data_IF_720714750456
#
_entry.id   IF_720714750456
#
_cell.length_a   1.000
_cell.length_b   1.000
_cell.length_c   1.000
_cell.angle_alpha   90.00
_cell.angle_beta   90.00
_cell.angle_gamma   90.00
#
_symmetry.space_group_name_H-M   'P 1'
#
loop_
_entity.id
_entity.type
_entity.pdbx_description
1 polymer ?
#
# COMPACT_ATOMS: atom_id res chain seq x y z
N UNK A 1 -72.66 30.27 -26.14
CA UNK A 1 -71.47 29.79 -27.19
C UNK A 1 -70.12 30.25 -26.84
N UNK A 2 -69.26 29.80 -26.01
CA UNK A 2 -67.85 30.05 -25.99
C UNK A 2 -66.85 29.21 -25.16
N UNK A 3 -66.67 28.31 -25.48
CA UNK A 3 -65.61 27.77 -24.31
C UNK A 3 -64.45 27.94 -24.55
N UNK A 4 -63.41 28.93 -23.61
CA UNK A 4 -62.07 29.50 -23.24
C UNK A 4 -61.43 27.73 -23.24
N UNK A 5 -60.48 27.42 -23.90
CA UNK A 5 -59.60 26.28 -23.24
C UNK A 5 -58.19 26.79 -23.09
N UNK A 6 -57.77 27.22 -21.90
CA UNK A 6 -56.69 27.29 -21.15
C UNK A 6 -55.92 25.88 -21.33
N UNK A 7 -54.83 26.03 -22.57
CA UNK A 7 -53.67 25.20 -22.35
C UNK A 7 -52.86 25.51 -21.21
N UNK A 8 -52.46 24.49 -20.60
CA UNK A 8 -51.36 24.61 -19.44
C UNK A 8 -50.13 24.13 -20.25
N UNK A 9 -49.48 24.73 -19.97
CA UNK A 9 -47.88 24.18 -20.37
C UNK A 9 -47.07 23.44 -19.71
N UNK A 10 -47.16 22.39 -19.49
CA UNK A 10 -46.37 21.35 -18.75
C UNK A 10 -44.89 21.50 -18.77
N UNK A 11 -44.35 22.76 -17.76
CA UNK A 11 -42.77 23.12 -18.12
C UNK A 11 -42.28 22.05 -17.42
N UNK A 12 -41.88 20.50 -18.14
CA UNK A 12 -41.13 19.71 -17.49
C UNK A 12 -39.31 20.20 -17.50
N UNK A 13 -39.33 20.12 -16.03
CA UNK A 13 -37.96 21.01 -15.70
C UNK A 13 -37.04 19.29 -15.18
N UNK A 14 -36.69 19.38 -16.46
CA UNK A 14 -34.70 17.98 -16.11
C UNK A 14 -34.24 18.25 -14.89
N UNK A 15 -34.87 18.57 -13.93
CA UNK A 15 -33.91 18.31 -12.76
C UNK A 15 -32.40 17.65 -13.00
N UNK A 16 -31.35 17.91 -13.79
CA UNK A 16 -30.42 17.62 -13.68
C UNK A 16 -29.75 16.88 -12.49
N UNK A 17 -30.33 15.73 -11.57
CA UNK A 17 -29.18 15.37 -10.96
C UNK A 17 -27.99 15.28 -10.54
N UNK A 18 -27.30 16.54 -9.98
CA UNK A 18 -25.80 16.35 -9.71
C UNK A 18 -25.46 15.15 -9.41
N UNK A 19 -24.43 14.04 -9.93
CA UNK A 19 -23.93 13.04 -9.94
C UNK A 19 -23.55 13.18 -8.62
N UNK A 20 -23.96 12.90 -7.67
CA UNK A 20 -23.36 13.21 -6.19
C UNK A 20 -21.36 12.21 -6.60
N UNK A 21 -20.83 13.12 -6.67
CA UNK A 21 -19.23 12.39 -7.28
C UNK A 21 -19.22 12.17 -5.55
N UNK A 22 -18.89 10.45 -5.88
CA UNK A 22 -18.84 9.61 -4.23
C UNK A 22 -17.49 9.88 -4.04
N UNK A 23 -17.01 11.19 -3.33
CA UNK A 23 -15.74 11.40 -2.99
C UNK A 23 -15.08 10.67 -2.34
N UNK A 24 -14.57 10.15 -2.85
CA UNK A 24 -13.21 9.27 -1.81
C UNK A 24 -12.90 9.88 -0.87
N UNK A 25 -12.97 9.73 -0.05
CA UNK A 25 -12.59 10.20 1.34
C UNK A 25 -11.07 9.43 1.02
N UNK A 26 -10.17 10.00 1.37
CA UNK A 26 -8.76 9.80 1.65
C UNK A 26 -8.83 9.41 2.76
N UNK A 27 -9.12 7.81 3.14
CA UNK A 27 -8.58 7.78 4.81
C UNK A 27 -7.26 8.27 4.92
N UNK A 28 -6.66 8.72 5.45
CA UNK A 28 -5.35 9.27 5.98
C UNK A 28 -4.99 8.10 6.28
N UNK A 29 -3.44 8.06 5.43
CA UNK A 29 -2.16 7.02 5.94
C UNK A 29 -2.35 6.71 7.55
N UNK A 30 -2.34 5.51 7.92
CA UNK A 30 -2.02 5.38 9.04
C UNK A 30 -0.77 4.95 9.59
N UNK A 31 0.28 6.42 9.93
CA UNK A 31 1.56 5.15 9.59
C UNK A 31 1.78 4.58 11.10
N UNK A 32 2.50 3.53 10.73
CA UNK A 32 3.54 2.54 11.41
C UNK A 32 4.87 2.23 10.81
N UNK A 33 5.51 2.32 12.29
CA UNK A 33 7.10 2.20 11.83
C UNK A 33 7.40 0.93 12.33
N UNK A 34 7.92 -0.43 10.93
CA UNK A 34 8.07 -1.61 11.31
C UNK A 34 9.53 -1.74 11.01
N UNK A 35 10.19 -2.73 12.33
CA UNK A 35 11.34 -2.72 12.37
C UNK A 35 11.93 -4.20 12.20
N UNK A 36 13.02 -4.93 11.20
CA UNK A 36 13.20 -6.27 11.44
C UNK A 36 14.12 -6.69 11.84
N UNK A 37 14.68 -7.94 12.13
CA UNK A 37 15.61 -8.87 12.54
C UNK A 37 16.38 -9.08 11.76
N UNK A 38 18.08 -8.97 11.11
CA UNK A 38 18.76 -9.12 10.02
C UNK A 38 18.97 -10.26 9.48
N UNK A 39 19.18 -10.23 8.15
CA UNK A 39 19.72 -11.14 7.39
C UNK A 39 20.90 -10.61 5.97
N UNK A 40 20.00 -9.65 5.88
CA UNK A 40 20.53 -8.19 4.97
C UNK A 40 21.43 -7.73 6.23
N UNK A 41 22.27 -6.71 6.45
CA UNK A 41 22.65 -5.83 7.21
C UNK A 41 22.11 -4.62 7.07
N UNK A 42 21.07 -3.84 7.91
CA UNK A 42 20.52 -2.66 7.83
C UNK A 42 19.17 -2.43 8.29
N UNK A 43 18.57 -1.53 8.03
CA UNK A 43 17.54 -1.32 8.84
C UNK A 43 15.90 -0.95 8.00
N UNK A 44 14.96 -1.54 8.02
CA UNK A 44 14.02 -1.47 7.60
C UNK A 44 12.65 -0.31 7.90
N UNK A 45 11.77 0.04 7.02
CA UNK A 45 10.92 1.16 7.69
C UNK A 45 10.62 0.39 7.08
N UNK A 46 8.70 0.27 7.42
CA UNK A 46 7.68 0.00 6.01
C UNK A 46 6.54 1.02 6.76
N UNK A 47 5.59 1.26 6.08
CA UNK A 47 4.22 2.17 6.69
C UNK A 47 3.36 1.89 5.66
N UNK A 48 1.96 1.62 6.26
CA UNK A 48 1.05 0.86 5.67
C UNK A 48 -0.06 2.08 5.86
N UNK A 49 -0.94 2.20 4.65
CA UNK A 49 -2.09 3.00 4.74
C UNK A 49 -3.61 2.20 4.74
N UNK A 50 -4.40 3.17 4.83
CA UNK A 50 -5.83 2.88 4.70
C UNK A 50 -6.47 3.47 3.70
N UNK A 51 -6.97 2.77 2.71
CA UNK A 51 -7.59 3.62 1.99
C UNK A 51 -9.10 3.02 1.58
N UNK A 52 -10.16 3.92 1.20
CA UNK A 52 -11.82 3.47 1.57
C UNK A 52 -11.75 2.54 0.34
N UNK A 53 -12.44 1.56 -0.01
CA UNK A 53 -12.80 0.52 -0.70
C UNK A 53 -11.70 -0.31 -1.06
N UNK A 54 -10.86 -0.45 -0.51
CA UNK A 54 -9.02 -0.75 -0.73
C UNK A 54 -8.25 -1.65 0.43
N UNK A 55 -8.82 -0.96 1.25
CA UNK A 55 -8.08 -1.49 2.41
C UNK A 55 -6.64 -1.39 3.28
N UNK A 56 -5.88 -1.87 3.89
CA UNK A 56 -4.73 -1.34 3.72
C UNK A 56 -3.95 -2.07 2.85
N UNK A 57 -2.83 -1.23 2.64
CA UNK A 57 -1.81 -1.51 1.82
C UNK A 57 -0.38 -0.69 2.04
N UNK A 58 0.75 -1.23 1.63
CA UNK A 58 1.75 -0.91 1.92
C UNK A 58 1.93 0.48 0.57
N UNK A 59 2.13 1.83 1.72
CA UNK A 59 1.97 3.15 1.33
C UNK A 59 3.78 3.61 1.52
N UNK A 60 4.79 2.96 1.41
CA UNK A 60 5.99 3.54 1.62
C UNK A 60 6.52 2.52 2.55
N UNK A 61 8.23 2.11 1.55
CA UNK A 61 8.91 1.92 2.59
C UNK A 61 10.53 2.60 2.29
N UNK A 62 11.37 2.04 3.53
CA UNK A 62 12.71 2.23 3.56
C UNK A 62 13.58 1.38 4.08
N UNK A 63 14.40 0.94 3.36
CA UNK A 63 15.82 -0.16 3.27
C UNK A 63 16.86 0.38 3.20
N UNK A 64 17.92 0.21 4.35
CA UNK A 64 19.06 0.99 4.19
C UNK A 64 20.00 -0.06 4.92
N UNK A 65 20.95 -0.43 3.95
CA UNK A 65 22.02 -1.86 4.49
C UNK A 65 22.74 -2.45 3.49
N UNK A 66 23.16 -3.62 3.31
CA UNK A 66 24.43 -3.75 2.50
C UNK A 66 23.75 -5.63 2.33
N UNK A 67 23.82 -6.11 1.05
CA UNK A 67 23.75 -6.94 0.21
C UNK A 67 25.14 -7.63 0.28
N UNK A 68 25.41 -8.67 1.07
CA UNK A 68 26.58 -9.99 1.43
C UNK A 68 26.46 -10.77 0.40
N UNK A 69 27.17 -11.10 -0.60
CA UNK A 69 27.41 -12.03 -1.27
C UNK A 69 28.51 -13.04 -0.95
N UNK A 70 28.49 -14.32 -0.96
CA UNK A 70 30.00 -14.83 -1.16
C UNK A 70 30.76 -15.10 -2.17
N UNK A 71 32.28 -14.37 -1.50
CA UNK A 71 32.93 -14.33 -2.66
C UNK A 71 33.02 -12.84 -3.63
N UNK A 72 31.84 -12.32 -3.06
CA UNK A 72 31.29 -11.05 -4.12
C UNK A 72 31.30 -9.45 -3.52
N UNK A 73 32.09 -8.43 -3.94
CA UNK A 73 31.74 -7.20 -3.20
C UNK A 73 30.39 -6.95 -2.64
N UNK A 74 30.51 -6.00 -1.78
CA UNK A 74 29.51 -5.72 -1.07
C UNK A 74 28.74 -5.22 -1.90
N UNK A 75 27.48 -4.70 -1.92
CA UNK A 75 26.64 -3.93 -2.92
C UNK A 75 25.83 -3.07 -1.78
N UNK A 76 26.06 -1.93 -1.54
CA UNK A 76 25.67 -0.53 -0.33
C UNK A 76 24.15 -0.55 -1.18
N UNK A 77 22.84 -1.42 -0.29
CA UNK A 77 21.59 -1.13 -0.53
C UNK A 77 20.99 0.29 0.18
N UNK A 78 20.81 1.23 -0.50
CA UNK A 78 20.04 2.29 -0.20
C UNK A 78 18.69 2.90 -0.92
N UNK A 79 17.40 2.20 -0.23
CA UNK A 79 16.05 2.44 -0.81
C UNK A 79 15.52 3.58 0.16
N UNK A 80 15.75 4.32 0.53
CA UNK A 80 15.29 5.15 1.29
C UNK A 80 13.99 6.41 1.03
N UNK A 81 12.82 6.31 1.53
CA UNK A 81 11.82 7.20 1.39
C UNK A 81 10.67 7.00 -0.13
N UNK A 82 11.03 4.95 -0.35
CA UNK A 82 10.67 4.92 -1.87
C UNK A 82 8.78 4.99 -1.57
N UNK A 83 8.03 5.92 -2.38
CA UNK A 83 7.01 5.66 -2.25
C UNK A 83 6.14 4.64 -3.16
N UNK A 84 5.62 4.41 -2.62
CA UNK A 84 4.47 3.06 -3.69
C UNK A 84 4.05 3.31 -4.27
N UNK A 85 4.03 2.91 -5.96
CA UNK A 85 2.66 3.65 -6.27
C UNK A 85 1.46 2.47 -6.75
N UNK A 86 0.67 2.88 -6.75
CA UNK A 86 -0.88 2.32 -6.45
C UNK A 86 -0.32 0.72 -7.58
N UNK A 87 -0.04 0.60 -8.80
CA UNK A 87 0.38 -0.55 -9.17
C UNK A 87 0.68 -1.52 -9.02
N UNK A 88 1.77 -1.11 -7.87
CA UNK A 88 2.82 -1.97 -6.67
C UNK A 88 2.22 -1.93 -5.65
N UNK A 89 1.67 -1.54 -5.49
CA UNK A 89 0.73 -1.56 -3.74
C UNK A 89 0.26 -3.04 -3.45
N UNK A 90 0.65 -3.64 -2.51
CA UNK A 90 0.17 -4.79 -2.25
C UNK A 90 -1.38 -4.59 -0.71
N UNK A 91 -2.62 -5.13 -1.63
CA UNK A 91 -3.77 -4.75 -0.99
C UNK A 91 -3.77 -6.33 0.28
N UNK A 92 -4.14 -5.83 1.78
CA UNK A 92 -4.61 -6.31 2.44
C UNK A 92 -5.70 -6.53 3.12
N UNK A 93 -6.58 -7.76 3.11
CA UNK A 93 -7.71 -7.37 3.78
C UNK A 93 -8.05 -8.55 4.41
N UNK A 94 -8.28 -7.99 6.42
CA UNK A 94 -8.42 -8.92 7.54
C UNK A 94 -6.89 -9.49 7.95
N UNK A 95 -7.26 -9.86 9.82
CA UNK A 95 -6.27 -10.48 10.29
C UNK A 95 -5.14 -11.34 10.10
N UNK A 96 -5.57 -12.24 8.81
CA UNK A 96 -4.70 -13.35 8.61
C UNK A 96 -4.60 -13.36 7.38
N UNK A 97 -4.26 -12.60 6.51
CA UNK A 97 -3.79 -12.37 4.91
C UNK A 97 -2.41 -12.26 5.05
N UNK A 98 -1.83 -12.64 4.24
CA UNK A 98 -0.46 -12.47 3.71
C UNK A 98 -0.45 -11.23 2.28
N UNK A 99 0.78 -10.52 2.50
CA UNK A 99 0.88 -9.34 1.83
C UNK A 99 2.49 -9.56 0.92
N UNK A 100 2.54 -9.37 -0.12
CA UNK A 100 3.70 -9.52 -1.11
C UNK A 100 3.95 -7.80 -1.68
N UNK A 101 4.72 -7.28 -2.03
CA UNK A 101 5.39 -6.33 -2.81
C UNK A 101 6.47 -6.74 -3.23
N UNK A 102 6.83 -6.29 -4.93
CA UNK A 102 8.19 -6.55 -5.53
C UNK A 102 8.61 -5.49 -6.32
N UNK A 103 9.74 -4.99 -5.70
CA UNK A 103 10.32 -4.24 -6.99
C UNK A 103 11.80 -4.82 -7.34
N UNK A 104 12.46 -4.04 -8.21
CA UNK A 104 13.75 -4.22 -9.27
C UNK A 104 14.81 -5.49 -8.81
N UNK A 105 14.48 -5.35 -7.25
CA UNK A 105 16.03 -5.54 -6.37
C UNK A 105 15.46 -5.62 -4.93
N UNK A 106 14.08 -6.07 -4.43
CA UNK A 106 13.37 -5.74 -3.87
C UNK A 106 11.95 -6.61 -3.38
N UNK A 107 12.12 -8.22 -2.83
CA UNK A 107 10.74 -8.69 -2.93
C UNK A 107 10.72 -8.59 -0.92
N UNK A 108 9.00 -7.77 -0.62
CA UNK A 108 8.56 -7.73 0.99
C UNK A 108 7.49 -8.82 0.75
N UNK A 109 7.71 -9.92 1.80
CA UNK A 109 5.99 -10.53 2.08
C UNK A 109 6.56 -10.70 3.54
N UNK A 110 5.08 -10.90 3.99
CA UNK A 110 4.51 -10.61 5.14
C UNK A 110 2.99 -10.99 5.39
N UNK A 111 2.70 -11.13 6.58
CA UNK A 111 1.32 -12.02 7.08
C UNK A 111 1.12 -10.94 8.61
N UNK A 112 -0.14 -10.70 8.59
CA UNK A 112 -0.84 -10.42 9.92
C UNK A 112 -1.08 -11.16 10.82
N UNK A 113 -0.27 -11.55 11.88
CA UNK A 113 -0.53 -12.32 13.07
C UNK A 113 -1.61 -11.81 14.03
N UNK A 114 -1.49 -10.55 14.32
CA UNK A 114 -3.07 -9.51 14.53
C UNK A 114 -2.98 -8.36 14.37
N UNK A 115 -4.18 -7.54 14.59
CA UNK A 115 -4.51 -6.97 13.76
C UNK A 115 -3.66 -5.33 14.05
N UNK A 116 -2.44 -5.70 14.81
CA UNK A 116 -1.79 -4.41 14.93
C UNK A 116 -0.23 -5.42 14.74
N UNK A 117 -0.20 -6.47 14.47
CA UNK A 117 1.03 -7.19 14.64
C UNK A 117 1.23 -7.93 12.80
N UNK A 118 2.47 -7.71 12.52
CA UNK A 118 2.88 -8.58 11.14
C UNK A 118 4.00 -8.98 11.22
N UNK A 119 4.29 -9.80 10.60
CA UNK A 119 5.56 -11.18 10.93
C UNK A 119 5.67 -11.34 9.27
N UNK A 120 7.28 -11.41 8.68
CA UNK A 120 7.82 -11.39 7.04
C UNK A 120 8.80 -11.52 7.08
N UNK A 121 9.20 -11.39 5.90
CA UNK A 121 10.54 -11.12 5.44
C UNK A 121 11.22 -10.59 4.02
N UNK A 122 12.17 -9.89 4.05
CA UNK A 122 12.51 -9.01 2.74
C UNK A 122 13.36 -9.77 2.30
N UNK A 123 13.85 -9.92 0.89
CA UNK A 123 14.67 -10.31 0.48
C UNK A 123 15.33 -9.05 -0.92
N UNK A 124 16.15 -9.01 -0.55
CA UNK A 124 17.06 -8.30 -1.73
C UNK A 124 18.19 -9.33 -2.87
N UNK A 125 17.95 -8.65 -3.87
CA UNK A 125 18.14 -9.54 -5.24
C UNK A 125 18.87 -8.60 -6.06
N UNK A 126 20.27 -9.30 -6.09
CA UNK A 126 21.05 -8.91 -7.47
C UNK A 126 21.25 -9.90 -8.56
N UNK A 127 21.84 -9.42 -9.58
CA UNK A 127 21.49 -10.28 -10.65
C UNK A 127 21.74 -11.42 -10.47
N UNK A 128 23.11 -12.26 -9.60
CA UNK A 128 23.65 -12.92 -9.50
C UNK A 128 23.70 -13.46 -7.81
N UNK A 129 22.85 -13.25 -7.15
CA UNK A 129 23.36 -13.48 -5.43
C UNK A 129 21.38 -12.86 -4.80
N UNK A 130 20.52 -13.46 -4.32
CA UNK A 130 19.44 -12.82 -3.29
C UNK A 130 20.19 -13.41 -1.20
N UNK A 131 19.44 -12.60 -0.85
CA UNK A 131 19.77 -12.68 0.75
C UNK A 131 18.39 -12.00 1.13
N UNK A 132 17.83 -13.39 2.53
CA UNK A 132 16.91 -12.80 2.96
C UNK A 132 17.02 -12.76 4.84
N UNK A 133 16.35 -11.27 4.98
CA UNK A 133 15.90 -10.73 6.38
C UNK A 133 14.21 -10.71 6.89
N UNK A 134 14.18 -11.72 7.76
CA UNK A 134 13.61 -11.96 8.86
C UNK A 134 12.87 -10.55 9.40
N UNK A 135 11.35 -10.06 9.44
CA UNK A 135 10.77 -8.95 10.39
C UNK A 135 9.65 -9.28 11.10
N UNK A 136 9.68 -8.29 12.37
CA UNK A 136 8.33 -8.15 13.53
C UNK A 136 7.72 -7.13 13.28
N UNK A 137 6.67 -6.20 13.20
CA UNK A 137 6.06 -5.19 12.47
C UNK A 137 4.86 -5.15 13.37
N UNK A 138 5.20 -3.46 14.03
CA UNK A 138 4.18 -3.19 14.67
C UNK A 138 3.39 -2.01 14.50
N UNK A 139 1.77 -2.17 14.04
CA UNK A 139 1.25 -1.08 14.18
C UNK A 139 0.51 -0.02 14.74
N UNK A 140 0.80 1.29 14.49
CA UNK A 140 0.21 1.78 15.62
C UNK A 140 -1.32 2.58 15.13
#
# INVERSE_FOLDING_TARGET
>A
MRTQVAVSAILITSALLPVAEVGHAASKPVPGIFIGEHGLRGDVELTFATRRGIGLHLSRYTVTGDLRCEGEPIIPLEYSRMKVTAKTAARVTGKRRTFSYRAATLRIDGRFVSPKRIVGTITGQASYCEQTAGFTARIR
#
